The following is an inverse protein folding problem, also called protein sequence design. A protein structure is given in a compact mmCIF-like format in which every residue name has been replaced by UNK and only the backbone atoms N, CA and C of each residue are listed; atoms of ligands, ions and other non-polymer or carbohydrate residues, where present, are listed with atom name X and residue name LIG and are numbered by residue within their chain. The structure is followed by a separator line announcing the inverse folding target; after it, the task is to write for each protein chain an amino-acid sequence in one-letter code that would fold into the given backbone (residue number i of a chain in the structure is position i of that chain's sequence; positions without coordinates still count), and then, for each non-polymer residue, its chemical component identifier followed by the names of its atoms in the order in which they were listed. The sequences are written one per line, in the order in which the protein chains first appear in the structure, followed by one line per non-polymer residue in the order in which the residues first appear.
data_IF_753569759360
#
_entry.id   IF_753569759360
#
_cell.length_a   1.000
_cell.length_b   1.000
_cell.length_c   1.000
_cell.angle_alpha   90.00
_cell.angle_beta   90.00
_cell.angle_gamma   90.00
#
_symmetry.space_group_name_H-M   'P 1'
#
loop_
_entity.id
_entity.type
_entity.pdbx_description
1 polymer ?
#
# COMPACT_ATOMS: atom_id res chain seq x y z
N UNK A 1 7.09 -37.49 29.10
CA UNK A 1 6.05 -37.28 28.38
C UNK A 1 5.72 -35.70 28.67
N UNK A 2 6.51 -34.75 28.04
CA UNK A 2 6.03 -33.28 28.08
C UNK A 2 6.76 -32.53 26.16
N UNK A 3 5.80 -32.98 25.35
CA UNK A 3 6.24 -32.76 23.99
C UNK A 3 5.45 -32.45 23.48
N UNK A 4 3.91 -32.07 23.50
CA UNK A 4 2.41 -32.03 22.52
C UNK A 4 2.05 -30.12 22.71
N UNK A 5 2.64 -29.44 23.66
CA UNK A 5 1.50 -27.87 23.61
C UNK A 5 2.64 -26.87 22.85
N UNK A 6 3.94 -27.43 22.56
CA UNK A 6 4.90 -26.42 22.03
C UNK A 6 4.45 -26.32 20.39
N UNK A 7 4.42 -27.05 20.10
CA UNK A 7 3.57 -27.15 18.63
C UNK A 7 2.24 -26.38 17.96
N UNK A 8 1.29 -26.56 18.87
CA UNK A 8 -0.12 -25.62 18.15
C UNK A 8 -0.15 -24.69 18.56
N UNK A 9 1.12 -23.69 19.70
CA UNK A 9 1.04 -22.03 19.60
C UNK A 9 1.48 -21.55 18.33
N UNK A 10 2.92 -22.28 17.94
CA UNK A 10 3.41 -21.72 17.04
C UNK A 10 2.40 -21.41 15.60
N UNK A 11 1.57 -22.98 15.20
CA UNK A 11 0.72 -22.35 14.23
C UNK A 11 -0.39 -21.28 14.34
N UNK A 12 -0.67 -21.37 15.45
CA UNK A 12 -2.06 -19.96 15.88
C UNK A 12 -1.22 -19.07 15.91
N UNK A 13 0.08 -18.68 16.16
CA UNK A 13 0.81 -17.81 15.94
C UNK A 13 0.97 -17.02 14.76
N UNK A 14 1.49 -17.85 13.80
CA UNK A 14 1.53 -17.90 12.43
C UNK A 14 -0.10 -17.57 12.04
N UNK A 15 -0.85 -17.89 11.68
CA UNK A 15 -2.08 -17.68 11.38
C UNK A 15 -2.57 -16.55 11.29
N UNK A 16 -2.42 -16.24 12.57
CA UNK A 16 -3.04 -14.73 13.97
C UNK A 16 -1.60 -13.48 13.55
N UNK A 17 -0.36 -13.58 13.09
CA UNK A 17 0.07 -12.70 12.72
C UNK A 17 0.16 -12.53 10.98
N UNK A 18 -0.33 -14.12 10.04
CA UNK A 18 -1.08 -13.71 9.05
C UNK A 18 -2.27 -13.12 8.94
N UNK A 19 -2.97 -13.04 9.65
CA UNK A 19 -4.30 -12.26 9.83
C UNK A 19 -4.28 -10.72 9.97
N UNK A 20 -2.97 -10.36 10.82
CA UNK A 20 -2.86 -9.20 11.43
C UNK A 20 -2.34 -8.52 9.90
N UNK A 21 -0.98 -9.04 8.90
CA UNK A 21 -0.62 -8.51 8.06
C UNK A 21 -2.16 -8.49 7.02
N UNK A 22 -2.46 -9.49 6.79
CA UNK A 22 -3.77 -9.17 5.82
C UNK A 22 -4.46 -7.91 6.04
N UNK A 23 -5.05 -7.61 7.61
CA UNK A 23 -5.44 -6.85 7.80
C UNK A 23 -5.04 -5.40 7.44
N UNK A 24 -3.50 -5.51 8.22
CA UNK A 24 -2.86 -3.89 7.92
C UNK A 24 -2.83 -3.72 6.53
N UNK A 25 -2.51 -4.55 5.54
CA UNK A 25 -2.84 -4.25 4.05
C UNK A 25 -4.33 -3.69 3.99
N UNK A 26 -4.96 -4.19 5.05
CA UNK A 26 -6.59 -3.90 4.06
C UNK A 26 -6.85 -2.32 4.68
N UNK A 27 -6.11 -2.08 5.82
CA UNK A 27 -6.29 -0.76 6.72
C UNK A 27 -5.54 0.33 5.81
N UNK A 28 -4.47 -0.29 5.07
CA UNK A 28 -3.67 0.34 4.17
C UNK A 28 -4.43 1.19 3.13
N UNK A 29 -4.74 0.19 2.38
CA UNK A 29 -5.85 0.42 1.26
C UNK A 29 -6.90 1.45 2.13
N UNK A 30 -7.29 1.44 3.03
CA UNK A 30 -8.92 1.58 3.19
C UNK A 30 -8.14 3.29 3.31
N UNK A 31 -6.91 3.68 4.03
CA UNK A 31 -6.54 5.03 4.13
C UNK A 31 -6.25 5.40 2.57
N UNK A 32 -5.77 4.56 1.85
CA UNK A 32 -5.73 4.92 0.54
C UNK A 32 -6.78 5.76 -0.15
N UNK A 33 -7.82 4.93 -0.04
CA UNK A 33 -9.25 5.40 -0.49
C UNK A 33 -9.46 7.09 -0.54
N UNK A 34 -9.28 6.72 0.57
CA UNK A 34 -9.27 8.69 1.12
C UNK A 34 -9.00 9.49 0.13
N UNK A 35 -7.68 9.24 -0.51
CA UNK A 35 -7.17 10.39 -1.44
C UNK A 35 -7.93 10.40 -2.91
N UNK A 36 -8.89 9.37 -2.85
CA UNK A 36 -9.17 9.48 -4.41
C UNK A 36 -9.89 10.76 -4.88
N UNK A 37 -9.57 11.30 -5.90
CA UNK A 37 -9.71 12.64 -6.85
C UNK A 37 -8.57 13.64 -6.02
N UNK A 38 -7.92 13.26 -4.93
CA UNK A 38 -6.68 14.27 -4.42
C UNK A 38 -5.74 14.07 -5.27
N UNK A 39 -5.05 15.01 -5.26
CA UNK A 39 -2.89 15.17 -5.72
C UNK A 39 -2.57 15.09 -4.57
N UNK A 40 -1.54 13.91 -4.42
CA UNK A 40 -0.61 13.52 -3.56
C UNK A 40 0.86 12.94 -4.15
N UNK A 41 1.54 13.44 -3.54
CA UNK A 41 3.31 12.57 -3.50
C UNK A 41 3.11 10.97 -2.85
N UNK A 42 3.02 10.61 -4.13
CA UNK A 42 3.78 9.08 -3.61
C UNK A 42 5.31 8.46 -3.74
N UNK A 43 5.60 7.68 -2.53
CA UNK A 43 7.10 7.49 -2.74
C UNK A 43 6.72 5.78 -2.89
N UNK A 44 7.29 4.91 -4.38
CA UNK A 44 7.43 4.15 -4.87
C UNK A 44 8.62 3.73 -5.03
N UNK A 45 8.46 2.08 -4.82
CA UNK A 45 9.25 1.00 -4.95
C UNK A 45 9.47 0.20 -6.47
N UNK A 46 9.82 0.46 -7.77
CA UNK A 46 8.93 -0.66 -8.59
C UNK A 46 9.80 -1.94 -8.61
N UNK A 47 9.26 -3.26 -9.07
CA UNK A 47 9.95 -4.61 -8.95
C UNK A 47 11.65 -4.69 -9.18
N UNK A 48 12.20 -3.63 -9.50
CA UNK A 48 13.79 -3.65 -9.78
C UNK A 48 14.09 -3.24 -8.92
N UNK A 49 13.57 -2.89 -7.67
CA UNK A 49 13.88 -2.12 -6.32
C UNK A 49 14.32 -0.69 -6.35
N UNK A 50 13.61 -0.13 -7.56
CA UNK A 50 14.02 1.50 -8.28
C UNK A 50 12.98 2.00 -7.43
N UNK A 51 13.74 3.08 -6.97
CA UNK A 51 12.85 4.22 -5.54
C UNK A 51 12.25 5.30 -6.73
N UNK A 52 11.06 5.82 -6.85
CA UNK A 52 10.38 7.17 -7.58
C UNK A 52 9.73 7.84 -6.55
N UNK A 53 10.17 8.81 -6.84
CA UNK A 53 8.65 9.81 -6.26
C UNK A 53 7.52 10.95 -7.17
N UNK A 54 6.75 10.70 -7.41
CA UNK A 54 5.31 11.08 -8.14
C UNK A 54 4.36 11.71 -7.58
N UNK A 55 4.06 13.20 -8.49
CA UNK A 55 3.09 13.66 -8.50
C UNK A 55 2.05 12.80 -9.05
N UNK A 56 0.91 12.90 -7.96
CA UNK A 56 -0.14 11.63 -9.37
C UNK A 56 -1.26 12.19 -8.15
N UNK A 57 -2.58 12.08 -9.46
CA UNK A 57 -3.88 12.54 -8.77
C UNK A 57 -4.64 11.06 -8.86
N UNK A 58 -5.05 10.82 -7.94
CA UNK A 58 -5.45 9.20 -7.57
C UNK A 58 -7.02 9.26 -8.04
N UNK A 59 -7.41 8.35 -8.99
CA UNK A 59 -8.45 7.69 -9.56
C UNK A 59 -9.34 6.67 -9.26
N UNK A 60 -8.60 5.49 -9.13
CA UNK A 60 -9.34 4.65 -7.97
C UNK A 60 -8.30 3.42 -6.99
N UNK A 61 -8.44 2.94 -6.56
CA UNK A 61 -7.93 2.13 -5.19
C UNK A 61 -8.83 0.93 -5.44
N UNK A 62 -8.65 -0.34 -5.89
CA UNK A 62 -8.99 -1.52 -6.10
C UNK A 62 -8.25 -2.77 -6.23
N UNK A 63 -8.54 -3.52 -5.31
CA UNK A 63 -7.78 -5.40 -5.83
C UNK A 63 -6.45 -5.13 -5.17
N UNK A 64 -5.83 -4.63 -4.62
CA UNK A 64 -4.14 -4.33 -4.49
C UNK A 64 -3.66 -3.02 -5.48
N UNK A 65 -4.59 -2.18 -5.50
CA UNK A 65 -3.87 -1.49 -7.21
C UNK A 65 -4.60 0.33 -6.89
N UNK A 66 -3.45 1.28 -7.20
CA UNK A 66 -3.85 2.43 -7.21
C UNK A 66 -3.49 2.74 -8.57
N UNK A 67 -4.93 2.72 -9.28
CA UNK A 67 -4.76 3.49 -10.76
C UNK A 67 -4.71 5.29 -10.11
N UNK A 68 -3.72 5.70 -10.91
CA UNK A 68 -3.48 7.62 -10.99
C UNK A 68 -2.86 7.54 -12.14
N UNK A 69 -4.03 9.19 -12.53
CA UNK A 69 -3.08 10.21 -13.65
C UNK A 69 -1.91 10.53 -13.07
N UNK A 70 -0.75 10.47 -13.39
CA UNK A 70 0.75 11.22 -13.34
C UNK A 70 1.10 12.02 -14.10
N UNK A 71 1.11 13.01 -13.08
CA UNK A 71 1.86 14.13 -14.06
C UNK A 71 3.21 14.43 -14.88
N UNK A 72 3.83 13.63 -13.88
CA UNK A 72 5.34 13.37 -14.95
C UNK A 72 5.28 12.99 -15.98
N UNK A 73 4.66 11.82 -16.58
CA UNK A 73 4.40 11.40 -17.07
C UNK A 73 3.29 11.92 -18.31
N UNK A 74 2.17 12.32 -18.11
CA UNK A 74 0.94 12.98 -18.73
C UNK A 74 0.32 11.76 -19.02
N UNK A 75 -0.02 11.04 -18.41
CA UNK A 75 -0.82 9.49 -18.87
C UNK A 75 -0.82 9.05 -17.02
N UNK A 76 -2.27 8.35 -17.44
CA UNK A 76 -2.71 6.87 -16.44
C UNK A 76 -1.70 5.98 -16.00
N UNK A 77 -1.31 5.32 -14.98
CA UNK A 77 -0.61 4.50 -14.24
C UNK A 77 -1.19 3.45 -13.70
N UNK A 78 -0.89 2.45 -13.49
CA UNK A 78 -1.37 1.38 -12.18
C UNK A 78 0.06 1.50 -11.61
N UNK A 79 -0.55 1.41 -10.28
CA UNK A 79 0.74 0.98 -9.11
C UNK A 79 0.32 0.16 -7.90
N UNK A 80 1.31 -0.64 -7.46
CA UNK A 80 0.89 -1.93 -6.79
C UNK A 80 0.99 -1.22 -5.18
N UNK A 81 -0.26 -1.62 -4.55
CA UNK A 81 0.13 -1.13 -3.33
C UNK A 81 1.23 -1.36 -2.24
N UNK A 82 1.64 -2.66 -2.12
CA UNK A 82 2.79 -3.42 -1.87
C UNK A 82 4.40 -2.47 -2.16
N UNK A 83 3.87 -1.89 -3.39
CA UNK A 83 5.55 -0.75 -3.66
C UNK A 83 4.71 0.16 -3.18
N UNK A 84 3.98 0.98 -2.42
CA UNK A 84 4.03 2.12 -1.90
C UNK A 84 4.17 2.63 -0.64
N UNK A 85 5.44 3.34 -0.67
CA UNK A 85 6.44 3.05 0.75
C UNK A 85 5.39 4.63 1.67
N UNK A 86 5.33 5.67 0.87
CA UNK A 86 4.60 6.61 1.65
C UNK A 86 3.53 7.23 0.86
N UNK A 87 2.46 8.20 0.71
CA UNK A 87 1.80 8.86 0.23
C UNK A 87 1.32 10.12 1.39
N UNK A 88 1.64 11.29 0.79
CA UNK A 88 1.54 12.61 1.04
C UNK A 88 0.14 13.63 0.43
N UNK A 89 -1.00 14.45 0.87
CA UNK A 89 -1.37 15.04 0.31
C UNK A 89 -0.63 16.41 0.06
N UNK A 90 -0.32 16.51 -1.49
CA UNK A 90 -0.14 17.96 -2.07
C UNK A 90 -1.09 19.15 -1.33
N UNK A 91 -0.59 20.12 -0.31
CA UNK A 91 -1.13 20.91 -0.08
C UNK A 91 -0.01 22.33 -0.53
N UNK A 92 -0.91 22.55 -1.60
CA UNK A 92 0.21 24.21 -2.26
C UNK A 92 -0.22 25.06 -1.01
N UNK A 93 0.89 25.38 -0.05
CA UNK A 93 0.58 26.65 -0.09
C UNK A 93 0.41 27.82 -0.74
N UNK A 94 -0.14 28.51 -0.54
CA UNK A 94 -0.50 29.46 -1.74
C UNK A 94 -0.12 30.61 -1.07
#
# INVERSE_FOLDING_TARGET
MKRLAKLKISHLLSERLFLYNENIHSCEVIAMQEYIGKLVQLIYVDRKQQVSIRDVRVLAVKDGKLKAYCLASKAPRIFHVDGIVDMELIRRAG
#
